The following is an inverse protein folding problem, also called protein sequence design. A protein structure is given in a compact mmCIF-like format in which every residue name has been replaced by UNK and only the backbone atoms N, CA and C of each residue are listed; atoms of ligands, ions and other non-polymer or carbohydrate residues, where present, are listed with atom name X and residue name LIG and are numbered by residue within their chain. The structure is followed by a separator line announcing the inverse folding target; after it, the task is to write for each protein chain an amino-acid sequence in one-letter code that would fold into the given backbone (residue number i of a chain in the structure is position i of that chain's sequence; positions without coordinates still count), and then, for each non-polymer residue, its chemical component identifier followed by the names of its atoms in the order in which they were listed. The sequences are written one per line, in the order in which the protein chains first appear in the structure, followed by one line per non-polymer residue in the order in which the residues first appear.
data_IF_934272776956
#
_entry.id   IF_934272776956
#
_cell.length_a   1.000
_cell.length_b   1.000
_cell.length_c   1.000
_cell.angle_alpha   90.00
_cell.angle_beta   90.00
_cell.angle_gamma   90.00
#
_symmetry.space_group_name_H-M   'P 1'
#
loop_
_entity.id
_entity.type
_entity.pdbx_description
1 polymer ?
#
# COMPACT_ATOMS: atom_id res chain seq x y z
N UNK A 1 -16.83 -7.50 1.35
CA UNK A 1 -15.54 -7.66 2.30
C UNK A 1 -15.18 -6.57 2.87
N UNK A 2 -14.49 -6.92 4.47
CA UNK A 2 -13.85 -5.68 5.31
C UNK A 2 -12.77 -5.09 5.29
N UNK A 3 -12.58 -4.39 5.89
CA UNK A 3 -10.86 -3.90 5.65
C UNK A 3 -10.29 -4.74 5.94
N UNK A 4 -10.28 -5.79 7.21
CA UNK A 4 -9.61 -6.72 7.69
C UNK A 4 -9.26 -7.86 6.91
N UNK A 5 -10.49 -8.12 6.16
CA UNK A 5 -10.74 -9.71 5.39
C UNK A 5 -9.77 -8.80 3.64
N UNK A 6 -9.91 -7.90 3.59
CA UNK A 6 -8.92 -7.52 2.37
C UNK A 6 -7.37 -7.79 2.41
N UNK A 7 -6.94 -6.84 3.83
CA UNK A 7 -5.58 -7.13 4.33
C UNK A 7 -5.28 -8.09 4.41
N UNK A 8 -6.04 -9.30 4.67
CA UNK A 8 -5.15 -10.43 4.49
C UNK A 8 -4.94 -11.20 3.13
N UNK A 9 -5.87 -10.49 2.07
CA UNK A 9 -5.47 -11.39 1.11
C UNK A 9 -4.12 -10.90 0.25
N UNK A 10 -4.70 -9.18 0.85
CA UNK A 10 -3.17 -8.64 0.42
C UNK A 10 -1.80 -8.50 1.20
N UNK A 11 -1.84 -9.16 2.48
CA UNK A 11 -0.44 -9.73 3.00
C UNK A 11 0.21 -11.25 2.64
N UNK A 12 -1.13 -12.27 1.93
CA UNK A 12 -0.98 -13.26 1.47
C UNK A 12 -0.65 -13.16 -0.16
N UNK A 13 -1.11 -11.98 -0.36
CA UNK A 13 -0.55 -11.93 -1.96
C UNK A 13 0.82 -11.39 -2.35
N UNK A 14 1.12 -10.49 -1.38
CA UNK A 14 2.58 -9.68 -0.89
C UNK A 14 3.68 -10.78 -0.86
N UNK A 15 3.01 -11.99 0.12
CA UNK A 15 3.74 -13.01 0.37
C UNK A 15 4.36 -13.90 -1.26
N UNK A 16 3.50 -14.04 -1.20
CA UNK A 16 3.03 -14.86 -3.19
C UNK A 16 4.21 -14.33 -4.01
N UNK A 17 3.84 -13.02 -4.13
CA UNK A 17 4.63 -12.39 -5.25
C UNK A 17 5.81 -12.24 -4.68
N UNK A 18 6.51 -12.18 -3.11
CA UNK A 18 8.17 -11.82 -3.03
C UNK A 18 8.70 -13.55 -3.51
N UNK A 19 8.52 -14.18 -3.21
CA UNK A 19 8.46 -15.45 -3.04
C UNK A 19 8.75 -15.93 -4.68
N UNK A 20 8.25 -15.75 -5.23
CA UNK A 20 7.90 -16.07 -7.10
C UNK A 20 9.14 -15.12 -7.59
N UNK A 21 9.10 -14.20 -7.49
CA UNK A 21 10.12 -13.26 -7.43
C UNK A 21 11.57 -13.11 -7.16
N UNK A 22 11.19 -14.07 -6.21
CA UNK A 22 12.95 -14.77 -5.77
C UNK A 22 13.46 -13.67 -4.42
N UNK A 23 12.48 -13.24 -4.10
CA UNK A 23 13.17 -11.78 -2.74
C UNK A 23 13.72 -10.35 -3.21
N UNK A 24 13.97 -9.89 -2.30
CA UNK A 24 14.25 -8.33 -2.56
C UNK A 24 15.13 -8.01 -3.62
N UNK A 25 15.85 -6.67 -3.80
CA UNK A 25 16.73 -6.57 -4.87
C UNK A 25 15.99 -5.91 -6.50
N UNK A 26 14.82 -6.04 -6.13
CA UNK A 26 14.08 -5.85 -7.31
C UNK A 26 13.64 -4.17 -7.59
N UNK A 27 13.03 -3.66 -8.34
CA UNK A 27 12.53 -2.32 -8.30
C UNK A 27 11.14 -2.32 -8.02
N UNK A 28 11.08 -0.98 -7.39
CA UNK A 28 9.52 -0.51 -6.26
C UNK A 28 8.54 -0.90 -7.28
N UNK A 29 8.52 -0.45 -8.42
CA UNK A 29 7.88 -0.44 -9.53
C UNK A 29 7.34 -2.23 -10.44
N UNK A 30 8.48 -2.79 -10.15
CA UNK A 30 8.34 -4.41 -10.13
C UNK A 30 7.21 -5.30 -9.21
N UNK A 31 7.67 -4.35 -8.03
CA UNK A 31 6.84 -5.31 -7.11
C UNK A 31 5.27 -5.00 -6.91
N UNK A 32 4.92 -3.81 -7.31
CA UNK A 32 4.21 -2.86 -7.59
C UNK A 32 3.20 -3.52 -8.42
N UNK A 33 3.77 -3.82 -9.82
CA UNK A 33 3.00 -4.47 -10.92
C UNK A 33 2.31 -6.31 -10.75
N UNK A 34 3.47 -7.22 -10.30
CA UNK A 34 3.14 -8.19 -9.56
C UNK A 34 2.24 -8.09 -8.48
N UNK A 35 2.43 -7.26 -7.82
CA UNK A 35 0.89 -7.38 -6.28
C UNK A 35 0.01 -6.70 -7.12
N UNK A 36 -0.15 -5.99 -7.97
CA UNK A 36 -1.55 -5.95 -9.05
C UNK A 36 -1.85 -7.25 -9.58
N UNK A 37 -1.09 -7.80 -10.31
CA UNK A 37 -1.63 -9.05 -11.27
C UNK A 37 -2.15 -10.07 -10.02
N UNK A 38 -1.49 -10.35 -8.76
CA UNK A 38 -1.81 -11.02 -7.96
C UNK A 38 -3.14 -10.80 -7.43
N UNK A 39 -2.96 -9.68 -7.01
CA UNK A 39 -4.82 -8.86 -6.24
C UNK A 39 -5.89 -10.00 -7.14
N UNK A 40 -5.46 -9.36 -8.68
CA UNK A 40 -6.68 -9.63 -9.43
C UNK A 40 -6.79 -10.58 -9.96
N UNK A 41 -5.86 -11.82 -9.70
CA UNK A 41 -6.28 -13.60 -10.01
C UNK A 41 -7.00 -13.74 -8.58
N UNK A 42 -6.69 -12.70 -7.44
CA UNK A 42 -7.33 -13.08 -6.21
C UNK A 42 -8.90 -12.23 -6.14
N UNK A 43 -9.42 -11.57 -6.77
CA UNK A 43 -10.96 -11.11 -7.07
C UNK A 43 -10.46 -9.81 -6.43
N UNK A 44 -9.42 -9.17 -6.38
CA UNK A 44 -9.64 -7.56 -5.97
C UNK A 44 -9.13 -6.40 -6.71
N UNK A 45 -10.06 -5.28 -6.69
CA UNK A 45 -9.54 -4.33 -7.63
C UNK A 45 -8.73 -3.31 -7.27
N UNK A 46 -7.88 -3.31 -8.03
CA UNK A 46 -6.95 -2.40 -7.70
C UNK A 46 -6.89 -1.29 -8.25
N UNK A 47 -6.83 -0.11 -8.04
CA UNK A 47 -6.49 1.33 -8.46
C UNK A 47 -4.93 1.71 -8.58
N UNK A 48 -3.89 2.17 -9.35
CA UNK A 48 -2.33 2.23 -8.78
C UNK A 48 -2.31 3.65 -9.18
N UNK A 49 -1.73 4.37 -8.91
CA UNK A 49 -0.93 5.83 -9.05
C UNK A 49 -2.01 6.61 -8.49
N UNK A 50 -3.33 6.28 -7.74
CA UNK A 50 -4.38 7.22 -7.69
C UNK A 50 -3.99 8.95 -7.15
N UNK A 51 -4.52 9.70 -7.93
CA UNK A 51 -4.79 10.99 -7.54
C UNK A 51 -5.74 11.29 -6.44
N UNK A 52 -5.67 12.12 -5.38
CA UNK A 52 -6.95 12.30 -4.58
C UNK A 52 -6.15 14.29 -4.28
N UNK A 53 -7.08 14.62 -4.27
CA UNK A 53 -7.19 16.42 -4.49
C UNK A 53 -6.89 16.73 -2.70
N UNK A 54 -5.93 17.79 -2.26
CA UNK A 54 -5.69 18.07 -1.12
C UNK A 54 -6.49 19.23 -1.06
N UNK A 55 -7.27 19.38 0.05
CA UNK A 55 -8.12 21.12 0.74
C UNK A 55 -7.26 21.38 1.56
N UNK A 56 -7.08 22.67 1.65
CA UNK A 56 -6.44 23.75 2.67
C UNK A 56 -7.23 24.63 3.34
N UNK A 57 -8.58 24.87 4.31
CA UNK A 57 -9.45 25.46 4.64
C UNK A 57 -10.05 26.12 3.33
N UNK A 58 -10.83 24.86 2.86
CA UNK A 58 -11.76 24.99 1.61
C UNK A 58 -11.40 25.46 0.67
N UNK A 59 -10.20 25.38 0.17
CA UNK A 59 -9.28 25.47 -0.87
C UNK A 59 -8.92 24.22 -1.68
N UNK A 60 -9.14 23.90 -2.81
CA UNK A 60 -8.12 22.37 -3.55
C UNK A 60 -6.52 23.39 -3.77
N UNK A 61 -6.10 22.71 -3.18
CA UNK A 61 -4.52 23.13 -4.12
C UNK A 61 -4.25 22.91 -5.04
N UNK A 62 -2.91 23.24 -5.52
CA UNK A 62 -2.82 22.72 -6.78
C UNK A 62 -1.50 21.03 -7.10
N UNK A 63 -0.87 20.68 -5.83
CA UNK A 63 -0.69 19.64 -5.74
C UNK A 63 -1.23 18.28 -5.13
N UNK A 64 -1.74 17.28 -5.95
CA UNK A 64 -2.33 16.41 -5.54
C UNK A 64 -1.56 15.40 -4.58
N UNK A 65 -2.42 14.42 -3.98
CA UNK A 65 -2.03 13.14 -3.17
C UNK A 65 -1.61 12.53 -4.09
N UNK A 66 -0.31 11.67 -4.41
CA UNK A 66 -0.62 10.68 -4.81
C UNK A 66 -0.23 9.31 -4.18
N UNK A 67 -1.41 8.45 -4.64
CA UNK A 67 -1.17 6.64 -3.49
C UNK A 67 -0.56 5.96 -4.35
N UNK A 68 0.12 4.81 -4.32
CA UNK A 68 0.39 3.83 -4.71
C UNK A 68 -0.33 2.91 -5.35
N UNK A 69 -1.45 2.53 -4.79
CA UNK A 69 -2.53 1.45 -4.45
C UNK A 69 -3.65 1.69 -3.73
N UNK A 70 -5.07 1.10 -4.11
CA UNK A 70 -6.29 1.23 -3.58
C UNK A 70 -6.64 0.36 -3.84
N UNK A 71 -6.96 -0.92 -2.77
CA UNK A 71 -7.86 -1.99 -2.85
C UNK A 71 -9.31 -2.45 -2.69
N UNK A 72 -9.63 -2.37 -3.75
CA UNK A 72 -11.46 -2.68 -3.35
C UNK A 72 -11.96 -0.81 -2.90
N UNK A 73 -11.23 0.06 -3.12
CA UNK A 73 -11.79 1.24 -2.57
C UNK A 73 -11.66 1.64 -1.36
N UNK A 74 -10.69 0.52 -0.10
CA UNK A 74 -11.05 0.95 0.93
C UNK A 74 -9.63 0.52 1.89
N UNK A 75 -8.58 -0.16 0.80
CA UNK A 75 -7.49 -0.09 1.49
C UNK A 75 -6.39 0.36 0.83
N UNK A 76 -5.42 1.01 1.56
CA UNK A 76 -4.33 1.63 0.73
C UNK A 76 -3.53 1.05 0.94
N UNK A 77 -2.02 1.05 0.02
CA UNK A 77 -0.95 0.33 0.06
C UNK A 77 0.21 1.25 -0.64
N UNK A 78 1.08 1.32 0.77
CA UNK A 78 2.39 1.93 -0.30
C UNK A 78 3.29 0.92 0.14
N UNK A 79 4.17 1.04 -1.06
CA UNK A 79 5.17 -0.29 -1.90
C UNK A 79 6.44 0.51 -1.38
N UNK A 80 7.26 -0.31 -1.03
CA UNK A 80 8.89 0.13 -0.78
C UNK A 80 10.16 -0.80 -1.23
N UNK A 81 10.65 -0.85 -1.48
CA UNK A 81 11.94 -1.43 -1.94
C UNK A 81 13.82 -0.88 -1.07
N UNK A 82 13.13 -1.22 0.08
CA UNK A 82 14.41 -0.51 0.87
C UNK A 82 15.08 -1.31 1.74
N UNK A 83 16.46 -0.67 2.02
CA UNK A 83 17.34 -1.64 2.70
C UNK A 83 17.07 -1.64 4.43
N UNK A 84 16.74 -0.19 4.50
CA UNK A 84 16.42 0.45 5.90
C UNK A 84 15.47 1.03 6.08
N UNK A 85 14.49 0.32 6.93
CA UNK A 85 13.25 1.31 7.30
C UNK A 85 13.47 2.41 7.90
N UNK A 86 12.29 3.33 7.68
CA UNK A 86 12.35 4.81 8.17
C UNK A 86 10.92 4.87 8.81
N UNK A 87 10.86 5.38 10.03
CA UNK A 87 9.68 5.44 10.89
C UNK A 87 8.22 6.61 10.42
N UNK A 88 9.16 7.32 9.49
CA UNK A 88 8.43 8.35 8.53
C UNK A 88 7.01 7.66 7.88
N UNK A 89 7.77 6.47 7.53
CA UNK A 89 6.92 5.55 6.38
C UNK A 89 5.55 5.24 6.82
N UNK A 90 5.33 4.92 8.26
CA UNK A 90 3.93 4.92 8.91
C UNK A 90 3.41 6.12 9.19
N UNK A 91 4.02 7.03 9.63
CA UNK A 91 3.47 8.33 9.72
C UNK A 91 2.92 9.09 8.42
N UNK A 92 3.69 8.81 7.36
CA UNK A 92 3.13 9.42 6.37
C UNK A 92 1.88 8.73 5.95
N UNK A 93 1.64 7.03 6.20
CA UNK A 93 0.55 6.64 6.01
C UNK A 93 -0.48 6.87 6.64
N UNK A 94 -0.21 7.21 7.99
CA UNK A 94 -1.78 7.89 8.60
C UNK A 94 -2.48 9.04 7.90
N UNK A 95 -0.97 10.19 7.65
CA UNK A 95 -1.41 11.14 6.56
C UNK A 95 -2.60 11.03 5.59
N UNK A 96 -2.06 9.97 4.46
CA UNK A 96 -2.42 9.55 3.75
C UNK A 96 -4.28 9.20 3.71
N UNK A 97 -3.98 8.21 4.23
CA UNK A 97 -5.11 8.04 5.41
C UNK A 97 -6.14 8.74 5.95
N UNK A 98 -5.55 9.71 6.11
CA UNK A 98 -6.90 10.94 6.89
C UNK A 98 -7.43 11.83 5.59
N UNK A 99 -6.27 12.05 5.24
CA UNK A 99 -6.74 12.97 3.12
C UNK A 99 -7.33 12.10 2.47
N UNK A 100 -7.41 10.71 2.91
CA UNK A 100 -8.14 9.91 1.48
C UNK A 100 -9.67 9.23 2.11
N UNK A 101 -9.36 9.80 3.46
CA UNK A 101 -10.51 8.87 4.34
C UNK A 101 -10.91 7.87 4.59
N UNK A 102 -9.63 6.93 4.28
CA UNK A 102 -9.74 5.45 5.06
C UNK A 102 -9.43 5.29 6.20
N UNK A 103 -10.06 3.61 6.35
CA UNK A 103 -9.65 3.02 7.57
C UNK A 103 -8.02 2.57 7.84
N UNK A 104 -7.51 2.02 6.93
CA UNK A 104 -6.93 1.31 6.68
C UNK A 104 -6.00 1.26 5.64
N UNK A 105 -4.12 0.96 6.18
CA UNK A 105 -3.09 1.04 5.01
C UNK A 105 -2.23 -0.19 5.59
N UNK A 106 -1.34 -0.25 4.47
CA UNK A 106 -0.13 -1.29 4.40
C UNK A 106 0.65 -0.35 4.09
N UNK A 107 1.99 -0.31 4.47
CA UNK A 107 3.33 -0.38 4.66
C UNK A 107 3.48 -1.61 3.65
N UNK A 108 4.07 -1.94 2.72
CA UNK A 108 4.93 -3.26 2.46
C UNK A 108 6.52 -2.94 1.98
N UNK A 109 7.57 -3.34 2.82
CA UNK A 109 8.39 -3.11 2.39
C UNK A 109 9.15 -4.42 1.71
N UNK A 110 9.32 -4.60 0.45
CA UNK A 110 10.17 -5.58 -0.40
C UNK A 110 11.05 -5.63 -0.63
N UNK A 111 12.22 -4.85 0.24
CA UNK A 111 13.32 -4.89 0.10
C UNK A 111 13.81 -5.95 1.38
N UNK A 112 12.73 -6.36 2.20
CA UNK A 112 13.35 -7.35 3.36
C UNK A 112 13.28 -8.88 2.98
N UNK A 113 14.11 -9.51 3.40
CA UNK A 113 14.59 -10.83 3.21
C UNK A 113 13.49 -11.65 2.96
N UNK A 114 12.33 -11.47 3.93
CA UNK A 114 11.08 -12.24 4.12
C UNK A 114 9.99 -11.02 4.40
N UNK A 115 9.15 -10.96 3.16
CA UNK A 115 8.08 -9.67 2.66
C UNK A 115 6.85 -9.66 4.09
N UNK A 116 7.17 -10.61 5.16
CA UNK A 116 5.93 -10.35 5.93
C UNK A 116 6.90 -9.76 6.94
N UNK A 117 7.65 -9.74 7.57
CA UNK A 117 8.60 -8.82 8.53
C UNK A 117 8.86 -7.52 7.60
N UNK A 118 8.56 -6.84 6.83
CA UNK A 118 8.56 -5.39 6.05
C UNK A 118 7.06 -4.77 6.27
N UNK A 119 5.57 -5.60 6.61
CA UNK A 119 4.05 -5.34 6.46
C UNK A 119 4.60 -4.58 7.95
N UNK A 120 3.87 -3.65 7.28
CA UNK A 120 3.35 -2.26 9.02
C UNK A 120 1.85 -2.13 8.80
N UNK A 121 0.54 -2.32 9.73
CA UNK A 121 -0.04 -2.29 9.45
C UNK A 121 -0.69 -0.60 10.18
N UNK A 122 -1.38 0.33 9.50
CA UNK A 122 -1.29 1.33 9.95
C UNK A 122 -2.84 1.43 10.06
N UNK A 123 -3.73 2.15 10.95
CA UNK A 123 -5.23 1.84 11.39
C UNK A 123 -5.35 3.66 11.50
N UNK A 124 -6.81 3.87 11.01
CA UNK A 124 -7.33 5.50 11.46
C UNK A 124 -8.76 5.33 11.64
N UNK A 125 -9.03 5.24 12.77
CA UNK A 125 -10.42 4.72 13.33
C UNK A 125 -11.17 3.36 13.02
N UNK A 126 -10.17 2.52 12.50
CA UNK A 126 -10.64 0.91 12.63
C UNK A 126 -11.02 0.43 13.42
#
# INVERSE_FOLDING_TARGET
MNENEISRVIVDSAIEVHRVLGGPGLLESVYEEALVEELSRRGMQAERQLLVPIHYKGKQLGVPLRLDLRINGMVLIDNKAVSEWNPIFEAQMLTYLRLAKLKLGLVINFGEQYVKNGIRRVVNGL
#
